data_IF_836146553466
#
_entry.id   IF_836146553466
#
_cell.length_a   1.000
_cell.length_b   1.000
_cell.length_c   1.000
_cell.angle_alpha   90.00
_cell.angle_beta   90.00
_cell.angle_gamma   90.00
#
_symmetry.space_group_name_H-M   'P 1'
#
loop_
_entity.id
_entity.type
_entity.pdbx_description
1 polymer ?
#
# COMPACT_ATOMS: atom_id res chain seq x y z
N UNK A 1 12.65 5.05 -7.39
CA UNK A 1 12.57 4.68 -8.50
C UNK A 1 14.16 4.97 -9.55
N UNK A 2 14.86 5.40 -8.63
CA UNK A 2 16.02 5.28 -9.49
C UNK A 2 16.51 4.00 -10.05
N UNK A 3 16.26 3.05 -9.46
CA UNK A 3 16.84 1.46 -9.48
C UNK A 3 16.47 1.10 -10.38
N UNK A 4 14.87 1.25 -10.89
CA UNK A 4 14.30 0.92 -12.21
C UNK A 4 14.61 1.46 -13.72
N UNK A 5 15.49 2.67 -13.43
CA UNK A 5 15.30 3.74 -14.34
C UNK A 5 14.39 4.46 -15.45
N UNK A 6 13.02 3.90 -14.57
CA UNK A 6 11.74 4.09 -15.78
C UNK A 6 11.54 5.41 -15.66
N UNK A 7 11.69 6.41 -14.59
CA UNK A 7 11.16 7.76 -14.47
C UNK A 7 11.27 8.91 -15.77
N UNK A 8 12.32 8.11 -16.73
CA UNK A 8 12.37 9.22 -18.04
C UNK A 8 11.17 8.90 -19.06
N UNK A 9 10.61 7.42 -18.97
CA UNK A 9 9.61 7.27 -20.00
C UNK A 9 8.45 8.03 -20.01
N UNK A 10 7.42 8.20 -21.03
CA UNK A 10 6.17 8.31 -21.14
C UNK A 10 5.68 7.85 -20.63
N UNK A 11 5.38 6.44 -20.52
CA UNK A 11 4.61 6.06 -19.70
C UNK A 11 4.22 5.93 -18.12
N UNK A 12 5.70 6.46 -17.65
CA UNK A 12 5.68 6.32 -16.21
C UNK A 12 5.34 8.08 -16.12
N UNK A 13 5.44 8.73 -17.47
CA UNK A 13 5.11 10.20 -16.86
C UNK A 13 3.57 10.33 -16.96
N UNK A 14 2.92 9.47 -17.84
CA UNK A 14 1.76 9.21 -18.00
C UNK A 14 0.60 8.53 -16.26
N UNK A 15 1.46 7.85 -15.85
CA UNK A 15 1.23 6.93 -14.99
C UNK A 15 1.22 8.05 -13.72
N UNK A 16 1.90 8.67 -13.03
CA UNK A 16 1.99 9.74 -12.32
C UNK A 16 1.37 11.01 -12.47
N UNK A 17 0.94 11.34 -13.44
CA UNK A 17 -0.47 12.05 -13.77
C UNK A 17 -1.66 11.63 -13.43
N UNK A 18 -1.86 10.56 -14.17
CA UNK A 18 -3.55 9.64 -13.41
C UNK A 18 -3.58 9.38 -12.58
N UNK A 19 -2.16 9.15 -11.71
CA UNK A 19 -2.09 8.61 -9.97
C UNK A 19 -2.54 10.41 -8.93
N UNK A 20 -2.17 11.36 -9.90
CA UNK A 20 -2.30 12.97 -8.94
C UNK A 20 -3.69 12.94 -9.54
N UNK A 21 -4.31 12.61 -10.64
CA UNK A 21 -5.67 12.72 -10.90
C UNK A 21 -6.61 12.08 -10.26
N UNK A 22 -6.53 11.40 -10.10
CA UNK A 22 -7.54 10.08 -8.81
C UNK A 22 -7.46 10.50 -7.50
N UNK A 23 -6.07 11.02 -7.27
CA UNK A 23 -6.01 11.79 -5.61
C UNK A 23 -6.81 12.45 -5.38
N UNK A 24 -7.52 13.51 -6.42
CA UNK A 24 -8.11 14.77 -6.75
C UNK A 24 -9.95 14.47 -6.70
N UNK A 25 -9.84 12.94 -6.63
CA UNK A 25 -11.18 12.39 -7.26
C UNK A 25 -12.24 12.66 -6.14
N UNK A 26 -13.00 13.68 -5.99
CA UNK A 26 -13.92 13.01 -4.55
C UNK A 26 -15.21 12.00 -4.47
N UNK A 27 -15.58 11.83 -5.49
CA UNK A 27 -16.13 10.72 -5.55
C UNK A 27 -15.71 8.88 -5.46
N UNK A 28 -15.70 8.53 -4.40
CA UNK A 28 -15.01 7.43 -3.92
C UNK A 28 -15.29 6.35 -5.07
N UNK A 29 -16.08 5.80 -5.91
CA UNK A 29 -16.49 4.84 -6.83
C UNK A 29 -15.41 5.31 -8.21
N UNK A 30 -15.65 6.22 -8.35
CA UNK A 30 -15.04 6.97 -9.98
C UNK A 30 -13.11 6.88 -9.11
N UNK A 31 -13.05 7.45 -8.13
CA UNK A 31 -11.75 7.17 -7.56
C UNK A 31 -11.40 5.76 -7.97
N UNK A 32 -12.07 4.86 -6.97
CA UNK A 32 -11.89 3.46 -7.27
C UNK A 32 -11.80 2.89 -8.82
N UNK A 33 -12.17 3.25 -9.76
CA UNK A 33 -12.03 3.05 -10.95
C UNK A 33 -10.53 3.60 -11.73
N UNK A 34 -10.80 4.80 -11.32
CA UNK A 34 -9.39 5.19 -11.73
C UNK A 34 -7.71 4.61 -11.15
N UNK A 35 -8.20 4.10 -9.65
CA UNK A 35 -7.36 3.84 -9.31
C UNK A 35 -6.83 2.29 -10.04
N UNK A 36 -7.83 1.59 -10.17
CA UNK A 36 -7.85 0.27 -11.35
C UNK A 36 -6.64 0.73 -12.34
N UNK A 37 -7.49 1.80 -13.23
CA UNK A 37 -6.80 2.05 -14.15
C UNK A 37 -4.93 2.02 -14.66
N UNK A 38 -4.76 3.25 -13.13
CA UNK A 38 -3.61 3.56 -13.18
C UNK A 38 -2.71 1.93 -12.68
N UNK A 39 -3.38 1.32 -12.07
CA UNK A 39 -2.57 -0.34 -11.52
C UNK A 39 -2.37 -1.18 -12.63
N UNK A 40 -3.52 -1.05 -13.58
CA UNK A 40 -3.26 -1.91 -14.98
C UNK A 40 -1.90 -1.75 -15.57
N UNK A 41 -1.85 -0.25 -15.81
CA UNK A 41 -0.51 0.42 -16.55
C UNK A 41 0.83 -0.32 -15.77
N UNK A 42 0.63 -0.19 -14.15
CA UNK A 42 1.84 -0.99 -13.35
C UNK A 42 2.39 -2.39 -13.69
N UNK A 43 0.49 -3.41 -13.36
CA UNK A 43 0.66 -4.60 -13.84
C UNK A 43 1.64 -5.00 -15.61
N UNK A 44 1.02 -4.12 -16.05
CA UNK A 44 1.27 -4.38 -17.89
C UNK A 44 2.80 -4.20 -17.90
N UNK A 45 2.81 -2.87 -17.24
CA UNK A 45 4.88 -2.92 -17.76
C UNK A 45 5.51 -3.48 -16.33
N UNK A 46 4.81 -4.33 -15.23
CA UNK A 46 6.06 -4.79 -14.28
C UNK A 46 7.25 -4.22 -14.24
N UNK A 47 7.39 -3.27 -13.82
CA UNK A 47 8.70 -2.61 -13.49
C UNK A 47 9.21 -2.72 -12.36
N UNK A 48 8.27 -2.77 -11.47
CA UNK A 48 8.86 -3.42 -10.07
C UNK A 48 7.25 -3.90 -9.92
N UNK A 49 7.07 -5.27 -9.47
CA UNK A 49 5.99 -6.05 -9.30
C UNK A 49 5.54 -6.66 -8.09
N UNK A 50 4.69 -7.13 -7.67
CA UNK A 50 4.69 -8.09 -6.07
C UNK A 50 4.57 -9.03 -6.85
N UNK A 51 5.77 -10.02 -6.14
CA UNK A 51 5.39 -11.79 -6.39
C UNK A 51 4.75 -12.35 -5.00
N UNK A 52 4.48 -12.16 -3.80
CA UNK A 52 3.89 -12.39 -3.16
C UNK A 52 3.30 -11.35 -2.29
N UNK A 53 2.17 -11.73 -1.39
CA UNK A 53 1.61 -10.69 -0.27
C UNK A 53 1.65 -11.40 0.58
N UNK A 54 2.04 -11.02 1.77
CA UNK A 54 2.19 -12.29 3.08
C UNK A 54 1.55 -11.61 4.26
N UNK A 55 1.15 -12.72 4.95
CA UNK A 55 0.34 -12.46 6.32
C UNK A 55 1.77 -11.68 7.49
N UNK A 56 1.06 -10.47 8.37
CA UNK A 56 1.57 -10.27 9.11
C UNK A 56 1.54 -10.97 10.19
N UNK A 57 2.43 -11.91 10.74
CA UNK A 57 2.22 -12.60 12.56
C UNK A 57 2.51 -11.42 13.10
N UNK A 58 2.28 -11.05 14.10
CA UNK A 58 2.11 -10.64 15.72
C UNK A 58 1.85 -11.42 16.78
N UNK A 59 2.61 -11.38 17.78
CA UNK A 59 2.69 -12.48 19.05
C UNK A 59 2.71 -11.50 20.39
N UNK A 60 2.43 -11.84 21.37
CA UNK A 60 2.39 -11.29 22.77
C UNK A 60 1.98 -12.63 23.89
N UNK A 61 2.59 -12.26 24.93
CA UNK A 61 1.86 -13.10 26.14
C UNK A 61 1.06 -12.28 26.54
N UNK A 62 -0.27 -13.14 26.19
CA UNK A 62 -1.72 -12.65 26.92
C UNK A 62 -2.18 -12.96 28.65
N UNK A 63 -0.80 -13.77 28.98
CA UNK A 63 -0.99 -13.84 30.81
C UNK A 63 -0.56 -11.90 31.04
N UNK A 64 0.88 -12.17 29.97
CA UNK A 64 1.43 -10.37 30.57
C UNK A 64 0.83 -9.22 30.32
N UNK A 65 0.12 -9.40 29.04
CA UNK A 65 -0.17 -7.84 28.27
C UNK A 65 -1.53 -8.24 27.70
N UNK A 66 -2.41 -7.01 27.83
CA UNK A 66 -3.50 -6.97 27.21
C UNK A 66 -3.76 -5.79 26.55
N UNK A 67 -4.70 -5.44 25.39
CA UNK A 67 -4.63 -4.21 24.39
C UNK A 67 -3.72 -4.18 23.12
N UNK A 68 -3.18 -5.32 23.18
CA UNK A 68 -1.77 -5.86 21.53
C UNK A 68 -3.19 -5.88 20.70
N UNK A 69 -3.16 -5.64 19.48
CA UNK A 69 -3.67 -6.23 18.27
C UNK A 69 -3.23 -6.47 17.11
N UNK A 70 -2.69 -7.57 16.46
CA UNK A 70 -2.15 -7.39 14.93
C UNK A 70 -2.63 -6.43 14.62
N UNK A 71 -1.86 -5.97 13.39
CA UNK A 71 -2.43 -4.68 12.65
C UNK A 71 -1.92 -5.19 11.35
N UNK A 72 -2.84 -5.25 10.21
CA UNK A 72 -2.67 -5.11 8.73
C UNK A 72 -1.60 -4.36 8.11
N UNK A 73 -0.27 -3.36 8.94
CA UNK A 73 0.90 -2.89 7.85
C UNK A 73 1.53 -3.42 9.32
N UNK A 74 3.13 -3.27 8.23
CA UNK A 74 4.10 -3.61 9.36
C UNK A 74 4.29 -2.53 10.66
N UNK A 75 4.72 -2.99 11.45
CA UNK A 75 4.53 -2.37 12.80
C UNK A 75 3.96 -3.08 14.15
N UNK A 76 3.95 -2.52 15.53
CA UNK A 76 3.17 -2.81 16.82
C UNK A 76 2.61 -2.04 17.68
N UNK A 77 1.22 -1.52 17.75
CA UNK A 77 0.63 -0.53 17.85
C UNK A 77 0.59 -0.72 19.49
N UNK A 78 1.37 0.02 20.37
CA UNK A 78 1.35 0.02 21.76
C UNK A 78 0.59 1.21 23.25
N UNK A 79 -0.05 1.73 22.01
CA UNK A 79 -0.61 3.00 22.44
C UNK A 79 -1.98 2.38 23.55
N UNK A 80 -2.43 1.11 23.48
CA UNK A 80 -3.29 0.58 24.65
C UNK A 80 -2.99 -0.60 24.94
N UNK A 81 -1.79 -0.80 24.97
CA UNK A 81 -1.08 -2.01 25.76
C UNK A 81 -0.98 -1.55 27.35
N UNK A 82 -1.03 -2.83 27.82
CA UNK A 82 -1.24 -2.93 29.79
C UNK A 82 -0.61 -3.73 30.10
N UNK A 83 0.09 -4.18 31.32
CA UNK A 83 0.00 -5.40 32.08
C UNK A 83 -1.12 -5.71 31.86
N UNK A 84 -1.53 -6.93 32.33
CA UNK A 84 -2.40 -8.19 32.68
C UNK A 84 -2.93 -7.93 33.75
#
# INVERSE_FOLDING_TARGET
MQYARWAGDSVAKQLFRDMDLATRQPDAEKKKLMIQDYIDVVAEQAVLYPVVHNELMTAWDPEKLSGIRAQPYPGVNLLQAKWA
#
